data_IF_112033196197
#
_entry.id   IF_112033196197
#
_cell.length_a   1.000
_cell.length_b   1.000
_cell.length_c   1.000
_cell.angle_alpha   90.00
_cell.angle_beta   90.00
_cell.angle_gamma   90.00
#
_symmetry.space_group_name_H-M   'P 1'
#
loop_
_entity.id
_entity.type
_entity.pdbx_description
1 polymer ?
#
# COMPACT_ATOMS: atom_id res chain seq x y z
N UNK A 1 -46.04 -19.34 -41.69
CA UNK A 1 -44.76 -19.83 -42.52
C UNK A 1 -43.97 -19.27 -43.01
N UNK A 2 -42.69 -19.20 -42.18
CA UNK A 2 -41.31 -19.03 -43.31
C UNK A 2 -40.41 -19.02 -42.23
N UNK A 3 -39.58 -19.69 -42.00
CA UNK A 3 -38.27 -19.45 -41.00
C UNK A 3 -37.43 -18.96 -42.23
N UNK A 4 -36.09 -18.12 -41.71
CA UNK A 4 -34.70 -17.69 -42.63
C UNK A 4 -33.82 -17.87 -41.22
N UNK A 5 -33.44 -18.89 -41.17
CA UNK A 5 -31.67 -18.61 -39.98
C UNK A 5 -30.91 -18.06 -41.37
N UNK A 6 -29.90 -17.86 -40.93
CA UNK A 6 -28.71 -17.22 -41.77
C UNK A 6 -27.81 -16.90 -39.94
N UNK A 7 -26.75 -17.64 -39.43
CA UNK A 7 -25.61 -18.64 -39.88
C UNK A 7 -24.16 -17.64 -40.66
N UNK A 8 -23.71 -17.11 -40.01
CA UNK A 8 -22.55 -16.93 -40.09
C UNK A 8 -21.40 -16.68 -38.82
N UNK A 9 -20.95 -17.44 -37.98
CA UNK A 9 -19.80 -18.48 -38.29
C UNK A 9 -18.03 -17.56 -38.91
N UNK A 10 -17.53 -17.43 -38.13
CA UNK A 10 -16.32 -17.56 -38.40
C UNK A 10 -15.38 -15.86 -38.53
N UNK A 11 -14.09 -15.53 -38.09
CA UNK A 11 -13.08 -16.13 -37.24
C UNK A 11 -12.54 -15.53 -36.18
N UNK A 12 -12.11 -16.10 -35.29
CA UNK A 12 -11.07 -15.40 -33.92
C UNK A 12 -9.60 -15.04 -34.66
N UNK A 13 -8.89 -13.87 -35.48
CA UNK A 13 -7.93 -13.79 -35.13
C UNK A 13 -6.91 -14.02 -34.06
N UNK A 14 -6.36 -14.81 -34.14
CA UNK A 14 -5.26 -15.06 -33.21
C UNK A 14 -4.31 -13.94 -33.46
N UNK A 15 -3.91 -12.92 -32.94
CA UNK A 15 -3.01 -11.94 -32.32
C UNK A 15 -2.04 -12.68 -31.39
N UNK A 16 -1.30 -13.36 -31.83
CA UNK A 16 0.30 -13.56 -31.29
C UNK A 16 1.16 -12.47 -31.12
N UNK A 17 1.67 -11.42 -30.21
CA UNK A 17 2.88 -10.58 -30.37
C UNK A 17 4.11 -11.38 -30.06
N UNK A 18 4.60 -10.71 -30.90
CA UNK A 18 6.05 -11.70 -31.69
C UNK A 18 7.19 -11.29 -30.40
N UNK A 19 7.90 -12.44 -29.89
CA UNK A 19 8.92 -12.50 -28.74
C UNK A 19 10.19 -11.63 -29.01
N UNK A 20 9.95 -10.65 -28.72
CA UNK A 20 11.47 -9.91 -28.95
C UNK A 20 12.64 -10.53 -27.73
N UNK A 21 13.34 -11.41 -28.33
CA UNK A 21 14.97 -12.13 -27.64
C UNK A 21 15.73 -10.04 -27.10
N UNK A 22 15.86 -10.61 -25.54
CA UNK A 22 17.09 -9.51 -25.12
C UNK A 22 17.85 -9.51 -25.60
N UNK A 23 18.63 -8.82 -26.25
CA UNK A 23 20.58 -8.39 -26.29
C UNK A 23 20.43 -7.92 -25.38
N UNK A 24 21.94 -8.95 -25.23
CA UNK A 24 23.02 -8.80 -23.89
C UNK A 24 24.12 -8.05 -24.53
N UNK A 25 23.58 -6.99 -23.03
CA UNK A 25 24.68 -5.66 -23.43
C UNK A 25 25.49 -6.32 -22.33
N UNK A 26 26.81 -6.40 -22.66
CA UNK A 26 28.07 -6.27 -21.87
C UNK A 26 28.28 -5.60 -21.18
N UNK A 27 28.05 -4.88 -20.28
CA UNK A 27 28.28 -3.71 -19.26
C UNK A 27 29.83 -4.10 -18.18
N UNK A 28 30.99 -3.72 -18.62
CA UNK A 28 32.19 -3.96 -17.67
C UNK A 28 32.09 -2.76 -16.74
N UNK A 29 31.87 -3.58 -15.63
CA UNK A 29 32.20 -3.03 -14.57
C UNK A 29 33.60 -2.11 -14.00
N UNK A 30 33.27 -1.07 -13.75
CA UNK A 30 35.47 -0.31 -13.43
C UNK A 30 35.30 -0.54 -11.80
N UNK A 31 36.67 -1.38 -11.38
CA UNK A 31 36.77 -1.23 -10.74
C UNK A 31 37.65 -0.08 -9.36
N UNK A 32 36.61 -0.05 -8.30
CA UNK A 32 36.39 1.32 -7.59
C UNK A 32 37.41 0.73 -6.35
N UNK A 33 39.10 1.24 -6.65
CA UNK A 33 39.70 1.13 -5.41
C UNK A 33 39.62 1.75 -4.14
N UNK A 34 38.95 1.42 -2.99
CA UNK A 34 38.26 2.48 -2.08
C UNK A 34 39.65 2.04 -1.12
N UNK A 35 40.77 3.12 -0.86
CA UNK A 35 41.59 2.83 0.44
C UNK A 35 41.36 3.30 1.47
N UNK A 36 41.15 2.29 2.66
CA UNK A 36 40.89 1.73 3.60
C UNK A 36 41.90 3.48 4.66
N UNK A 37 41.43 4.50 4.62
CA UNK A 37 41.87 5.48 5.87
C UNK A 37 41.23 5.03 7.00
N UNK A 38 41.71 4.61 8.02
CA UNK A 38 41.67 4.35 9.26
C UNK A 38 41.89 5.85 10.02
N UNK A 39 41.42 6.46 10.64
CA UNK A 39 41.51 7.78 11.49
C UNK A 39 41.40 7.33 12.79
N UNK A 40 42.15 8.05 14.19
CA UNK A 40 41.68 7.22 15.58
C UNK A 40 40.69 7.84 16.46
N UNK A 41 40.61 6.76 17.28
CA UNK A 41 39.95 7.25 18.44
C UNK A 41 40.37 8.52 19.18
N UNK A 42 38.83 9.05 19.67
CA UNK A 42 39.20 10.26 21.03
C UNK A 42 38.60 9.63 22.47
N UNK A 43 39.54 8.89 23.08
CA UNK A 43 39.66 8.94 24.14
C UNK A 43 38.73 10.00 25.27
N UNK A 44 37.62 10.02 25.86
CA UNK A 44 37.63 11.09 27.05
C UNK A 44 36.41 10.37 27.82
N UNK A 45 37.15 10.04 29.01
CA UNK A 45 36.15 9.92 30.58
C UNK A 45 35.64 11.34 31.14
N UNK A 46 34.67 10.86 31.53
CA UNK A 46 33.52 11.79 32.04
C UNK A 46 32.33 11.46 32.47
N UNK A 47 32.65 10.71 34.01
CA UNK A 47 31.37 10.60 34.87
C UNK A 47 31.03 11.77 35.61
N UNK A 48 29.78 12.15 35.37
CA UNK A 48 28.99 13.45 35.61
C UNK A 48 27.77 12.52 36.62
N UNK A 49 28.41 12.98 38.27
CA UNK A 49 27.37 12.60 39.02
C UNK A 49 26.01 13.61 38.91
N UNK A 50 25.18 12.75 38.65
CA UNK A 50 23.58 13.57 39.16
C UNK A 50 23.24 12.93 40.47
N UNK A 51 22.84 14.25 41.07
CA UNK A 51 22.32 14.06 42.53
C UNK A 51 20.77 14.15 42.31
N UNK A 52 20.27 12.83 42.98
CA UNK A 52 18.90 12.42 43.16
C UNK A 52 17.80 13.30 43.87
N UNK A 53 17.18 14.03 43.34
CA UNK A 53 15.89 14.88 44.05
C UNK A 53 14.91 14.10 43.99
N UNK A 54 14.22 13.61 45.24
CA UNK A 54 13.16 12.40 45.33
C UNK A 54 11.82 13.81 45.06
N UNK A 55 10.96 13.91 44.37
CA UNK A 55 9.72 14.46 44.65
C UNK A 55 8.74 13.47 45.31
N UNK A 56 7.71 13.68 45.31
CA UNK A 56 6.21 13.13 46.47
C UNK A 56 5.45 12.33 44.82
N UNK A 57 5.37 10.95 44.82
CA UNK A 57 5.11 10.14 43.84
C UNK A 57 3.11 10.18 44.09
N UNK A 58 2.50 11.31 43.16
CA UNK A 58 1.53 11.00 43.71
C UNK A 58 0.84 9.81 43.00
N UNK A 59 0.25 8.74 43.74
CA UNK A 59 -0.43 7.45 43.31
C UNK A 59 -1.72 8.09 42.34
N UNK A 60 -1.86 8.61 40.85
CA UNK A 60 -3.03 8.12 40.41
C UNK A 60 -3.54 7.06 40.27
N UNK A 61 -5.20 6.29 41.06
CA UNK A 61 -6.03 5.27 40.11
C UNK A 61 -5.79 5.15 38.70
N UNK A 62 -4.84 4.08 38.32
CA UNK A 62 -5.08 3.36 36.68
C UNK A 62 -6.69 2.62 36.81
N UNK A 63 -7.40 3.45 36.38
CA UNK A 63 -8.47 2.56 35.79
C UNK A 63 -8.37 1.68 34.91
N UNK A 64 -8.38 -0.06 35.44
CA UNK A 64 -8.06 -1.21 34.60
C UNK A 64 -9.24 -0.82 33.15
N UNK A 65 -9.36 -0.37 32.76
CA UNK A 65 -10.02 -0.29 31.25
C UNK A 65 -9.51 -2.26 31.16
N UNK A 66 -11.24 -2.72 31.65
CA UNK A 66 -10.70 -4.18 30.97
C UNK A 66 -10.82 -4.04 29.25
N UNK A 67 -9.63 -4.21 28.83
CA UNK A 67 -9.86 -4.69 27.02
C UNK A 67 -10.24 -5.90 26.58
N UNK A 68 -11.21 -5.36 25.93
CA UNK A 68 -12.71 -6.16 25.37
C UNK A 68 -11.19 -7.06 24.48
N UNK A 69 -11.68 -8.39 24.51
CA UNK A 69 -10.78 -10.34 23.75
C UNK A 69 -11.37 -9.35 22.14
N UNK A 70 -10.40 -9.50 21.81
CA UNK A 70 -10.66 -9.26 19.82
C UNK A 70 -11.37 -10.19 19.54
N UNK A 71 -13.51 -9.70 19.35
CA UNK A 71 -13.60 -10.55 18.62
C UNK A 71 -13.13 -11.53 17.41
N UNK A 72 -13.47 -13.06 18.20
CA UNK A 72 -13.46 -13.75 17.12
C UNK A 72 -12.93 -13.46 15.47
N UNK A 73 -11.91 -13.58 15.25
CA UNK A 73 -12.43 -13.32 13.68
C UNK A 73 -13.57 -14.00 13.23
N UNK A 74 -14.66 -13.65 12.75
CA UNK A 74 -15.55 -13.62 11.59
C UNK A 74 -14.63 -14.39 10.59
N UNK A 75 -14.69 -15.60 10.32
CA UNK A 75 -14.44 -15.62 8.82
C UNK A 75 -15.12 -14.65 7.78
N UNK A 76 -14.11 -14.27 6.96
CA UNK A 76 -14.46 -12.84 6.24
C UNK A 76 -14.84 -14.41 5.30
N UNK A 77 -16.04 -13.57 4.87
CA UNK A 77 -17.31 -14.03 3.88
C UNK A 77 -16.33 -13.45 2.27
N UNK A 78 -15.36 -13.39 1.76
CA UNK A 78 -14.65 -13.16 0.45
C UNK A 78 -15.52 -13.13 -0.62
N UNK A 79 -16.82 -14.34 -0.50
CA UNK A 79 -17.61 -14.17 -1.50
C UNK A 79 -18.77 -12.82 -1.22
N UNK A 80 -19.39 -12.49 -0.14
CA UNK A 80 -19.61 -11.50 -0.18
C UNK A 80 -18.88 -10.28 -0.28
N UNK A 81 -17.75 -10.30 0.20
CA UNK A 81 -16.86 -9.16 -0.09
C UNK A 81 -16.66 -8.42 -1.34
N UNK A 82 -17.00 -9.75 -2.04
CA UNK A 82 -16.64 -9.44 -4.11
C UNK A 82 -17.67 -9.04 -4.12
N UNK A 83 -18.96 -9.29 -3.49
CA UNK A 83 -20.35 -9.01 -4.16
C UNK A 83 -20.52 -7.74 -4.09
N UNK A 84 -20.29 -7.18 -2.92
CA UNK A 84 -20.25 -6.01 -2.07
C UNK A 84 -19.31 -4.56 -2.68
N UNK A 85 -18.12 -5.63 -3.07
CA UNK A 85 -17.24 -4.57 -3.91
C UNK A 85 -17.46 -4.38 -5.34
N UNK A 86 -17.80 -5.21 -6.02
CA UNK A 86 -17.62 -5.53 -7.24
C UNK A 86 -19.06 -4.14 -7.51
N UNK A 87 -19.98 -4.40 -6.73
CA UNK A 87 -21.43 -3.23 -6.90
C UNK A 87 -20.94 -1.66 -6.08
N UNK A 88 -20.32 -1.46 -5.73
CA UNK A 88 -19.43 -0.53 -4.69
C UNK A 88 -18.46 0.26 -5.67
N UNK A 89 -18.01 -0.93 -6.78
CA UNK A 89 -16.70 -0.16 -7.73
C UNK A 89 -17.44 0.71 -8.54
N UNK A 90 -17.61 1.53 -8.63
CA UNK A 90 -18.69 2.50 -8.94
C UNK A 90 -17.71 4.21 -9.37
N UNK A 91 -18.00 5.00 -10.28
CA UNK A 91 -17.88 6.40 -10.33
C UNK A 91 -16.00 6.58 -9.63
N UNK A 92 -15.32 5.64 -10.71
CA UNK A 92 -13.72 5.74 -10.29
C UNK A 92 -13.56 6.93 -11.50
N UNK A 93 -12.47 7.27 -11.61
CA UNK A 93 -11.04 7.76 -12.60
C UNK A 93 -10.56 6.65 -13.00
N UNK A 94 -10.23 6.91 -14.01
CA UNK A 94 -9.51 5.78 -15.00
C UNK A 94 -8.33 5.00 -14.47
N UNK A 95 -7.33 6.11 -13.93
CA UNK A 95 -6.48 6.05 -13.32
C UNK A 95 -6.36 4.79 -12.27
N UNK A 96 -7.94 5.04 -11.38
CA UNK A 96 -7.61 4.05 -9.90
C UNK A 96 -8.22 2.89 -10.94
N UNK A 97 -8.59 2.47 -11.66
CA UNK A 97 -9.20 1.25 -12.86
C UNK A 97 -7.57 0.66 -13.23
N UNK A 98 -6.35 1.62 -13.27
CA UNK A 98 -5.29 0.93 -13.87
C UNK A 98 -4.73 0.77 -12.75
N UNK A 99 -4.56 1.53 -11.32
CA UNK A 99 -3.82 1.31 -10.23
C UNK A 99 -4.94 -0.46 -9.75
N UNK A 100 -6.33 -0.50 -9.69
CA UNK A 100 -6.87 -1.53 -9.68
C UNK A 100 -6.44 -2.91 -10.30
N UNK A 101 -6.54 -2.77 -11.35
CA UNK A 101 -6.04 -3.86 -12.59
C UNK A 101 -4.55 -4.41 -12.18
N UNK A 102 -3.24 -3.45 -12.09
CA UNK A 102 -2.57 -3.70 -11.37
C UNK A 102 -2.53 -4.33 -10.30
N UNK A 103 -2.99 -4.41 -9.57
CA UNK A 103 -3.28 -4.60 -7.82
C UNK A 103 -3.57 -6.19 -7.99
N UNK A 104 -4.78 -6.43 -8.80
CA UNK A 104 -5.54 -7.77 -8.70
C UNK A 104 -4.81 -8.32 -9.94
N UNK A 105 -4.00 -7.95 -10.80
CA UNK A 105 -3.31 -8.86 -11.78
C UNK A 105 -2.38 -9.23 -11.81
N UNK A 106 -1.48 -8.99 -9.70
CA UNK A 106 -0.02 -9.39 -9.44
C UNK A 106 -0.57 -10.75 -9.04
N UNK A 107 -0.29 -11.86 -9.40
CA UNK A 107 0.06 -13.55 -8.65
C UNK A 107 0.52 -13.49 -7.41
N UNK A 108 1.30 -12.41 -6.94
CA UNK A 108 1.92 -12.56 -5.54
C UNK A 108 0.98 -11.69 -4.83
N UNK A 109 0.24 -11.24 -5.31
CA UNK A 109 -0.94 -10.24 -4.19
C UNK A 109 -2.21 -11.30 -4.12
N UNK A 110 -2.86 -12.15 -5.43
CA UNK A 110 -3.88 -12.51 -5.14
C UNK A 110 -4.03 -13.92 -5.16
N UNK A 111 -2.53 -14.57 -5.22
CA UNK A 111 -2.34 -15.96 -4.75
C UNK A 111 -1.61 -16.74 -3.86
N UNK A 112 -2.81 -17.97 -3.00
CA UNK A 112 -2.21 -18.42 -1.65
C UNK A 112 -3.02 -17.39 -0.77
N UNK A 113 -1.95 -16.83 0.46
CA UNK A 113 -2.88 -16.20 1.35
C UNK A 113 -2.68 -14.30 0.60
N UNK A 114 -2.02 -14.38 -0.06
CA UNK A 114 -1.66 -12.92 -0.24
C UNK A 114 -0.89 -11.86 0.71
N UNK A 115 -0.65 -10.95 -0.31
CA UNK A 115 -0.25 -9.67 0.35
C UNK A 115 -0.41 -8.43 0.23
N UNK A 116 -2.05 -8.35 0.08
CA UNK A 116 -1.93 -6.68 -0.93
C UNK A 116 -1.27 -5.47 -0.28
N UNK A 117 -0.81 -5.60 0.65
CA UNK A 117 -0.01 -4.69 1.36
C UNK A 117 1.39 -4.90 0.77
N UNK A 118 1.95 -5.66 0.11
CA UNK A 118 3.24 -6.17 -0.75
C UNK A 118 3.45 -4.99 -1.77
N UNK A 119 1.80 -4.86 -2.17
CA UNK A 119 2.08 -3.87 -3.75
C UNK A 119 1.94 -2.59 -3.61
N UNK A 120 2.70 -2.07 -4.37
CA UNK A 120 2.62 -0.21 -4.58
C UNK A 120 0.73 0.04 -5.39
N UNK A 121 0.80 -0.49 -6.45
CA UNK A 121 -0.45 -0.64 -6.76
C UNK A 121 -1.74 -1.01 -6.00
N UNK A 122 -1.77 -2.02 -4.70
CA UNK A 122 -2.59 -2.03 -4.38
C UNK A 122 -2.62 -0.69 -3.10
N UNK A 123 -1.98 -0.47 -2.41
CA UNK A 123 -1.71 0.69 -1.47
C UNK A 123 -2.19 1.67 -2.40
N UNK A 124 -1.62 2.12 -3.68
CA UNK A 124 -2.29 3.39 -4.21
C UNK A 124 -3.39 3.59 -4.39
N UNK A 125 -3.93 2.17 -5.18
CA UNK A 125 -5.62 2.36 -4.96
C UNK A 125 -6.43 2.28 -3.83
N UNK A 126 -6.33 1.77 -2.50
CA UNK A 126 -6.31 1.90 -1.53
C UNK A 126 -6.84 2.96 -0.68
N UNK A 127 -5.56 3.87 -1.54
CA UNK A 127 -5.14 5.60 -0.34
C UNK A 127 -6.27 6.59 -1.54
N UNK A 128 -6.40 6.10 -2.99
CA UNK A 128 -6.81 7.18 -3.53
C UNK A 128 -7.79 7.98 -3.63
N UNK A 129 -8.93 7.36 -3.22
CA UNK A 129 -10.00 7.93 -2.61
C UNK A 129 -11.39 7.33 -1.57
N UNK A 130 -11.61 8.24 -0.82
CA UNK A 130 -12.74 7.68 0.43
C UNK A 130 -13.52 6.49 0.18
N UNK A 131 -13.94 6.82 -1.42
CA UNK A 131 -14.50 5.35 -1.62
C UNK A 131 -14.27 4.13 -2.10
N UNK A 132 -13.15 4.37 -2.33
CA UNK A 132 -12.07 3.08 -2.65
C UNK A 132 -12.02 2.32 -1.48
N UNK A 133 -10.96 2.68 -0.96
CA UNK A 133 -10.27 2.29 1.01
C UNK A 133 -9.93 0.90 0.75
N UNK A 134 -9.53 0.73 1.59
CA UNK A 134 -8.49 -0.98 1.83
C UNK A 134 -9.55 -1.65 1.97
N UNK A 135 -10.58 -1.41 2.20
CA UNK A 135 -12.62 -2.64 2.71
C UNK A 135 -12.65 -3.17 0.95
N UNK A 136 -12.40 -1.97 0.07
CA UNK A 136 -13.13 -2.42 -1.31
C UNK A 136 -11.99 -3.22 -2.48
N UNK A 137 -10.60 -2.68 -1.69
CA UNK A 137 -9.35 -3.28 -2.32
C UNK A 137 -9.09 -4.96 -2.14
N UNK A 138 -9.68 -5.11 -0.81
CA UNK A 138 -9.85 -6.56 -0.20
C UNK A 138 -11.20 -7.20 -1.02
N UNK A 139 -12.29 -6.65 -1.53
CA UNK A 139 -12.99 -7.48 -2.16
C UNK A 139 -12.60 -7.37 -2.71
N UNK A 140 -12.31 -6.56 -3.98
CA UNK A 140 -12.18 -6.75 -5.88
C UNK A 140 -11.19 -7.78 -5.62
N UNK A 141 -10.18 -7.72 -5.16
CA UNK A 141 -9.13 -8.42 -5.06
C UNK A 141 -9.50 -10.28 -5.14
N UNK A 142 -10.48 -10.36 -3.97
CA UNK A 142 -10.88 -11.53 -3.49
C UNK A 142 -12.27 -12.05 -4.67
N UNK A 143 -12.65 -11.47 -5.32
CA UNK A 143 -13.30 -11.97 -6.94
C UNK A 143 -12.36 -13.21 -7.60
N UNK A 144 -12.45 -14.12 -7.38
CA UNK A 144 -11.93 -15.18 -8.06
C UNK A 144 -10.84 -16.28 -6.75
N UNK A 145 -10.32 -15.05 -6.05
CA UNK A 145 -8.91 -15.68 -5.32
C UNK A 145 -10.10 -15.98 -3.30
N UNK A 146 -10.93 -16.66 -3.58
CA UNK A 146 -11.48 -16.88 -1.90
C UNK A 146 -10.53 -17.36 -0.55
N UNK A 147 -9.25 -17.45 -1.44
CA UNK A 147 -8.14 -17.67 -0.13
C UNK A 147 -7.50 -16.29 0.14
N UNK A 148 -7.60 -15.49 -0.46
CA UNK A 148 -7.14 -13.72 0.46
C UNK A 148 -7.64 -13.62 1.62
N UNK A 149 -6.60 -13.46 2.65
CA UNK A 149 -6.82 -12.79 4.06
C UNK A 149 -8.05 -11.60 4.02
N UNK A 150 -8.88 -12.43 5.11
CA UNK A 150 -9.66 -11.21 5.30
C UNK A 150 -8.46 -9.70 5.65
N UNK A 151 -9.20 -8.23 5.22
CA UNK A 151 -8.26 -7.14 5.62
C UNK A 151 -7.73 -6.91 6.80
N UNK A 152 -7.95 -6.95 7.91
CA UNK A 152 -7.66 -7.56 9.47
C UNK A 152 -6.68 -8.25 9.71
N UNK A 153 -6.75 -9.27 9.05
CA UNK A 153 -6.04 -10.17 8.45
C UNK A 153 -4.60 -10.63 7.64
N UNK A 154 -4.28 -9.20 6.71
CA UNK A 154 -3.26 -8.97 5.57
C UNK A 154 -2.14 -8.89 6.92
N UNK A 155 -0.99 -9.37 6.00
CA UNK A 155 0.11 -8.82 6.61
C UNK A 155 0.79 -7.52 6.70
N UNK A 156 1.21 -6.75 7.75
CA UNK A 156 1.83 -5.78 7.52
C UNK A 156 2.15 -4.95 6.45
N UNK A 157 1.80 -3.63 5.87
CA UNK A 157 2.60 -2.94 4.68
C UNK A 157 4.37 -3.28 4.59
N UNK A 158 4.53 -3.77 3.80
CA UNK A 158 5.71 -4.16 3.14
C UNK A 158 6.15 -3.02 3.48
N UNK A 159 7.76 -2.98 4.02
CA UNK A 159 8.63 -1.57 4.17
C UNK A 159 9.22 -0.60 3.32
N UNK A 160 9.51 -1.89 2.20
CA UNK A 160 9.98 -1.27 1.02
C UNK A 160 8.85 -0.60 0.06
N UNK A 161 7.70 -0.65 0.55
CA UNK A 161 6.25 -0.19 -0.47
C UNK A 161 6.46 1.49 0.47
N UNK A 162 6.85 1.06 1.94
CA UNK A 162 6.69 2.15 3.00
C UNK A 162 7.76 2.99 2.35
N UNK A 163 8.83 2.55 2.38
CA UNK A 163 10.29 3.83 1.82
C UNK A 163 10.67 3.94 0.24
N UNK A 164 9.09 3.46 -0.66
CA UNK A 164 8.94 4.00 -2.00
C UNK A 164 7.65 4.96 -1.67
N UNK A 165 7.26 5.38 -0.63
CA UNK A 165 6.30 6.44 -0.15
C UNK A 165 7.17 7.77 0.34
N UNK A 166 8.19 7.70 1.67
CA UNK A 166 8.48 8.25 2.06
C UNK A 166 9.99 8.50 1.62
N UNK A 167 10.73 7.41 1.09
CA UNK A 167 12.44 7.75 0.89
C UNK A 167 13.06 7.30 1.92
N UNK A 168 14.55 7.26 1.60
CA UNK A 168 15.52 6.52 2.47
C UNK A 168 15.35 6.74 3.64
N UNK A 169 14.63 8.08 4.68
CA UNK A 169 13.91 7.95 6.09
C UNK A 169 13.23 6.96 6.35
N UNK A 170 13.08 5.98 5.56
CA UNK A 170 12.03 5.16 6.61
C UNK A 170 12.67 4.23 6.53
N UNK A 171 13.95 3.81 6.81
CA UNK A 171 14.95 3.18 7.90
C UNK A 171 15.45 3.85 9.11
N UNK A 172 15.67 5.36 8.90
CA UNK A 172 15.89 6.02 10.12
C UNK A 172 15.31 5.49 11.54
N UNK A 173 15.69 5.70 12.69
CA UNK A 173 14.92 5.63 14.25
C UNK A 173 13.80 6.23 14.27
N UNK A 174 12.81 5.71 14.52
CA UNK A 174 11.31 6.21 14.44
C UNK A 174 10.41 6.61 12.78
N UNK A 175 11.87 6.11 11.58
CA UNK A 175 10.55 6.93 10.42
C UNK A 175 10.63 7.99 9.87
N UNK A 176 10.25 8.70 9.06
CA UNK A 176 9.40 9.67 8.66
C UNK A 176 8.66 9.39 8.37
N UNK A 177 7.36 10.17 8.71
CA UNK A 177 5.88 10.33 8.72
C UNK A 177 5.64 10.71 7.23
N UNK A 178 4.41 10.05 6.63
CA UNK A 178 3.73 10.35 5.09
C UNK A 178 3.39 11.59 4.88
N UNK A 179 3.73 12.37 4.19
CA UNK A 179 3.46 14.17 3.64
C UNK A 179 2.54 13.85 2.73
N UNK A 180 1.96 15.22 2.64
CA UNK A 180 0.89 15.03 1.46
C UNK A 180 1.75 15.11 -0.31
N UNK A 181 3.13 15.54 0.27
CA UNK A 181 3.58 15.51 -1.44
C UNK A 181 3.90 13.97 -1.47
N UNK A 182 4.77 13.40 -0.54
CA UNK A 182 5.08 11.82 -0.59
C UNK A 182 3.81 11.11 -1.04
N UNK A 183 2.76 11.36 -0.36
CA UNK A 183 1.15 10.83 -0.93
C UNK A 183 0.77 11.23 -2.57
N UNK A 184 1.35 12.53 -2.95
CA UNK A 184 0.76 11.96 -4.29
C UNK A 184 2.01 11.77 -4.82
N UNK A 185 3.33 12.15 -4.90
CA UNK A 185 4.48 11.53 -5.14
C UNK A 185 4.37 9.98 -5.89
N UNK A 186 3.92 9.04 -4.36
CA UNK A 186 3.31 7.87 -4.49
C UNK A 186 2.58 7.50 -5.67
N UNK A 187 1.14 8.32 -5.47
CA UNK A 187 -0.24 7.97 -6.79
C UNK A 187 1.22 7.58 -8.23
N UNK A 188 1.54 9.20 -8.26
CA UNK A 188 1.98 9.62 -9.94
C UNK A 188 2.95 8.57 -9.92
N UNK A 189 4.00 7.89 -9.84
CA UNK A 189 5.09 7.08 -9.23
C UNK A 189 4.84 5.92 -9.50
N UNK A 190 3.86 5.45 -8.40
CA UNK A 190 2.78 3.94 -9.21
C UNK A 190 2.46 3.75 -10.59
N UNK A 191 1.70 5.01 -10.68
CA UNK A 191 1.38 5.00 -12.43
C UNK A 191 1.98 4.83 -13.16
N UNK A 192 3.14 5.40 -13.16
CA UNK A 192 4.63 5.37 -14.10
C UNK A 192 4.92 3.91 -13.79
N UNK A 193 4.85 3.56 -12.92
CA UNK A 193 5.78 2.02 -12.89
C UNK A 193 4.29 0.70 -13.58
N UNK A 194 3.29 0.91 -13.46
CA UNK A 194 2.41 0.63 -14.08
C UNK A 194 2.11 0.85 -15.55
N UNK A 195 2.90 1.71 -16.25
CA UNK A 195 2.84 2.02 -17.39
C UNK A 195 1.70 2.72 -18.02
N UNK A 196 1.03 3.05 -16.91
CA UNK A 196 -0.43 4.20 -16.88
C UNK A 196 -0.04 5.43 -17.88
N UNK A 197 -1.07 6.17 -18.55
CA UNK A 197 -1.30 7.48 -19.07
C UNK A 197 -2.07 7.90 -18.89
N UNK A 198 -3.01 7.01 -17.58
CA UNK A 198 -4.26 7.88 -17.53
C UNK A 198 -3.73 8.60 -15.31
N UNK A 199 -3.66 10.05 -15.77
CA UNK A 199 -3.66 10.36 -14.59
C UNK A 199 -4.47 11.03 -14.08
N UNK A 200 -4.95 11.32 -12.58
CA UNK A 200 -5.47 12.12 -11.44
C UNK A 200 -5.86 13.21 -12.69
N UNK A 201 -7.17 13.73 -12.72
CA UNK A 201 -7.89 14.80 -13.47
C UNK A 201 -7.28 15.92 -12.87
N UNK A 202 -7.19 16.30 -11.45
CA UNK A 202 -6.84 16.95 -10.85
C UNK A 202 -5.84 16.73 -8.93
N UNK A 203 -5.29 17.37 -9.18
CA UNK A 203 -4.55 17.11 -7.68
C UNK A 203 -4.72 17.28 -6.50
N UNK A 204 -6.32 18.31 -6.83
CA UNK A 204 -6.25 18.95 -5.57
C UNK A 204 -8.07 17.92 -5.23
N UNK A 205 -8.18 17.26 -6.16
CA UNK A 205 -9.60 15.96 -6.23
C UNK A 205 -8.72 14.86 -5.32
N UNK A 206 -7.40 14.47 -5.95
CA UNK A 206 -6.94 13.76 -5.50
C UNK A 206 -6.11 13.99 -3.69
N UNK A 207 -5.70 15.05 -3.67
CA UNK A 207 -5.75 15.74 -1.81
C UNK A 207 -7.21 15.56 -1.17
N UNK A 208 -8.20 16.61 -1.96
CA UNK A 208 -9.43 16.58 -1.32
C UNK A 208 -10.22 15.19 -0.86
N UNK A 209 -9.98 14.16 -1.58
CA UNK A 209 -10.91 12.75 -1.81
C UNK A 209 -10.04 11.74 -1.25
N UNK A 210 -8.45 12.10 -1.30
CA UNK A 210 -7.79 10.81 -1.05
C UNK A 210 -7.15 11.43 0.27
N UNK A 211 -5.74 12.34 0.48
CA UNK A 211 -5.45 12.79 1.54
C UNK A 211 -6.37 12.83 2.56
N UNK A 212 -6.63 14.15 2.31
CA UNK A 212 -7.44 14.95 3.50
C UNK A 212 -8.78 13.61 4.53
N UNK A 213 -9.41 12.62 3.87
CA UNK A 213 -10.08 11.85 4.17
C UNK A 213 -8.96 10.77 4.82
N UNK A 214 -8.00 10.63 4.68
CA UNK A 214 -6.78 9.54 5.24
C UNK A 214 -6.60 10.51 6.37
N UNK A 215 -5.78 11.63 6.52
CA UNK A 215 -5.59 12.44 7.42
C UNK A 215 -6.81 12.47 9.11
N UNK A 216 -8.23 12.51 8.14
CA UNK A 216 -9.27 12.44 9.22
C UNK A 216 -8.93 11.26 9.75
N UNK A 217 -9.24 9.86 8.84
CA UNK A 217 -9.34 8.85 9.72
C UNK A 217 -8.44 8.19 10.18
N UNK A 218 -6.91 8.61 10.09
CA UNK A 218 -5.62 8.34 10.73
C UNK A 218 -5.54 9.22 12.49
N UNK A 219 -6.37 10.53 12.18
CA UNK A 219 -6.04 11.58 13.43
C UNK A 219 -4.65 11.65 13.78
N UNK A 220 -3.62 12.13 12.65
CA UNK A 220 -2.11 12.17 13.15
C UNK A 220 -2.02 14.06 12.89
N UNK A 221 -2.60 14.61 12.01
CA UNK A 221 -2.39 16.11 11.81
C UNK A 221 -1.95 15.97 10.50
N UNK A 222 -0.93 16.78 9.93
CA UNK A 222 -0.35 17.07 8.81
C UNK A 222 0.63 15.92 7.84
N UNK A 223 0.77 14.61 9.33
CA UNK A 223 1.45 13.73 8.30
C UNK A 223 0.93 12.69 8.91
N UNK A 224 1.39 11.20 8.40
CA UNK A 224 1.02 9.97 8.82
C UNK A 224 2.47 8.95 9.37
N UNK A 225 2.50 8.90 10.54
CA UNK A 225 3.76 7.55 11.19
C UNK A 225 3.42 6.27 10.21
N UNK A 226 3.95 5.64 9.82
CA UNK A 226 4.03 4.28 9.62
C UNK A 226 3.06 3.14 10.10
N UNK A 227 2.59 3.60 11.29
CA UNK A 227 2.09 2.64 12.59
C UNK A 227 0.51 2.87 11.79
N UNK A 228 0.32 4.31 11.94
CA UNK A 228 -1.15 4.99 11.71
C UNK A 228 -1.56 4.53 10.15
N UNK A 229 -0.66 4.96 9.26
CA UNK A 229 -0.87 4.07 8.06
C UNK A 229 -1.37 2.88 7.84
N UNK A 230 -0.47 1.80 8.48
CA UNK A 230 -0.67 0.46 8.53
C UNK A 230 -1.80 0.07 8.96
N UNK A 231 -1.93 0.94 10.42
CA UNK A 231 -3.43 0.49 11.10
C UNK A 231 -4.92 1.06 9.70
N UNK A 232 -4.90 2.02 9.01
CA UNK A 232 -5.69 2.49 8.32
C UNK A 232 -5.80 1.21 7.29
N UNK A 233 -4.73 0.70 6.48
CA UNK A 233 -4.35 -0.57 5.76
C UNK A 233 -5.36 -1.58 6.18
N UNK A 234 -5.69 -2.00 7.79
CA UNK A 234 -6.31 -3.14 8.14
C UNK A 234 -7.56 -2.90 8.69
N UNK A 235 -8.07 -1.66 8.99
CA UNK A 235 -9.10 -1.26 9.42
C UNK A 235 -10.24 -0.27 8.54
N UNK A 236 -9.64 0.59 7.81
CA UNK A 236 -10.64 1.33 7.01
C UNK A 236 -11.98 1.37 5.81
#
# INVERSE_FOLDING_TARGET
MKLSMLSSLLPFLLYTPALAAPQAESSSAPVVSSSVTSRPAPSSTGVSSFVSSAAPVTVAASTVTTASAPATTGTCNNGANCYAAAHGWANYEPYQGHLMDACTGDDGVVSGTGNLWGSKACVAVAVSNRKVWPQLVQGLASCGHQQIACQADQPNLDYNVYASIVGDCAWEPNGCPITQQNFIDFIYSTLSDIGSADWPSDVNTLVSEGWQPLLDWTKTGDSIPYTNFNDFLHYA
#
